data_IF_974838494500
#
_entry.id   IF_974838494500
#
_cell.length_a   1.000
_cell.length_b   1.000
_cell.length_c   1.000
_cell.angle_alpha   90.00
_cell.angle_beta   90.00
_cell.angle_gamma   90.00
#
_symmetry.space_group_name_H-M   'P 1'
#
loop_
_entity.id
_entity.type
_entity.pdbx_description
1 polymer ?
#
# COMPACT_ATOMS: atom_id res chain seq x y z
N UNK A 1 -13.94 8.06 0.07
CA UNK A 1 -15.18 7.33 -0.86
C UNK A 1 -13.68 7.03 -1.81
N UNK A 2 -14.25 5.47 -2.20
CA UNK A 2 -13.12 5.19 -3.01
C UNK A 2 -13.91 5.73 -4.54
N UNK A 3 -12.66 5.88 -5.92
CA UNK A 3 -12.86 6.39 -6.82
C UNK A 3 -13.60 5.15 -7.88
N UNK A 4 -14.24 5.18 -8.43
CA UNK A 4 -15.40 4.73 -9.10
C UNK A 4 -14.11 4.00 -10.37
N UNK A 5 -13.47 4.23 -11.05
CA UNK A 5 -12.72 3.96 -11.88
C UNK A 5 -11.17 2.93 -11.13
N UNK A 6 -11.26 2.78 -10.16
CA UNK A 6 -10.37 1.74 -9.07
C UNK A 6 -10.79 1.47 -8.06
N UNK A 7 -11.90 2.05 -8.21
CA UNK A 7 -12.16 1.11 -6.51
C UNK A 7 -11.18 1.60 -5.28
N UNK A 8 -10.29 2.45 -5.56
CA UNK A 8 -9.56 2.86 -4.60
C UNK A 8 -9.71 3.98 -3.91
N UNK A 9 -9.41 4.10 -2.17
CA UNK A 9 -9.41 5.06 -1.90
C UNK A 9 -8.29 6.34 -1.63
N UNK A 10 -7.48 7.28 -1.16
CA UNK A 10 -6.42 8.09 -1.58
C UNK A 10 -5.25 7.55 -1.09
N UNK A 11 -5.80 6.68 0.38
CA UNK A 11 -4.93 6.42 0.78
C UNK A 11 -3.85 4.76 0.25
N UNK A 12 -5.00 4.28 -0.06
CA UNK A 12 -4.39 2.99 -1.49
C UNK A 12 -3.73 3.18 -2.17
N UNK A 13 -4.45 3.90 -3.25
CA UNK A 13 -3.60 4.75 -4.37
C UNK A 13 -2.09 4.95 -3.98
N UNK A 14 -2.18 5.80 -3.21
CA UNK A 14 -0.41 6.19 -2.51
C UNK A 14 0.60 5.17 -2.05
N UNK A 15 0.03 3.86 -1.56
CA UNK A 15 0.96 2.92 -1.32
C UNK A 15 1.01 2.31 -2.88
N UNK A 16 -0.29 1.72 -3.23
CA UNK A 16 0.08 1.59 -4.56
C UNK A 16 1.00 1.95 -5.74
N UNK A 17 0.65 3.21 -5.57
CA UNK A 17 2.08 4.38 -6.25
C UNK A 17 3.46 4.30 -5.93
N UNK A 18 3.60 4.28 -4.74
CA UNK A 18 4.64 4.24 -3.75
C UNK A 18 5.49 2.82 -4.56
N UNK A 19 4.58 1.49 -4.06
CA UNK A 19 4.94 0.27 -4.01
C UNK A 19 5.89 0.53 -5.55
N UNK A 20 4.92 0.88 -6.41
CA UNK A 20 5.16 0.75 -8.50
C UNK A 20 6.60 1.68 -8.45
N UNK A 21 6.38 2.60 -8.00
CA UNK A 21 8.03 3.33 -8.14
C UNK A 21 9.31 2.84 -7.72
N UNK A 22 8.79 1.94 -6.30
CA UNK A 22 10.30 1.34 -5.76
C UNK A 22 10.35 0.05 -6.15
N UNK A 23 9.77 -0.34 -6.77
CA UNK A 23 9.86 -1.54 -7.63
C UNK A 23 10.98 -1.59 -9.39
N UNK A 24 10.64 -0.46 -9.55
CA UNK A 24 11.57 0.16 -10.88
C UNK A 24 12.64 0.14 -10.55
N UNK A 25 13.36 0.27 -9.21
CA UNK A 25 14.51 0.97 -7.83
C UNK A 25 15.27 -0.81 -7.83
N UNK A 26 14.45 -2.00 -7.58
CA UNK A 26 14.45 -2.62 -7.36
C UNK A 26 14.28 -3.96 -7.86
N UNK A 27 14.92 -4.37 -9.30
CA UNK A 27 14.57 -5.34 -10.20
C UNK A 27 14.78 -6.82 -9.88
N UNK A 28 13.76 -7.33 -10.09
CA UNK A 28 13.86 -8.76 -9.13
C UNK A 28 14.07 -9.09 -7.80
N UNK A 29 13.28 -7.98 -7.18
CA UNK A 29 13.39 -8.43 -5.59
C UNK A 29 12.44 -7.39 -5.03
N UNK A 30 11.74 -7.95 -3.90
CA UNK A 30 10.81 -7.59 -3.18
C UNK A 30 11.51 -5.91 -2.42
N UNK A 31 10.34 -5.47 -2.45
CA UNK A 31 10.81 -3.65 -1.65
C UNK A 31 10.12 -4.27 -0.14
N UNK A 32 11.41 -3.59 0.36
CA UNK A 32 11.24 -4.10 1.84
C UNK A 32 10.01 -2.55 2.24
N UNK A 33 9.28 -3.41 3.23
CA UNK A 33 8.14 -2.96 3.74
C UNK A 33 8.56 -1.80 4.60
N UNK A 34 9.45 -1.52 5.33
CA UNK A 34 9.93 -0.09 5.76
C UNK A 34 10.42 0.99 4.98
N UNK A 35 10.74 0.55 3.69
CA UNK A 35 10.99 1.47 2.44
C UNK A 35 10.09 1.95 1.94
N UNK A 36 8.97 1.18 1.65
CA UNK A 36 7.30 1.80 1.22
C UNK A 36 7.03 2.51 2.11
N UNK A 37 6.76 2.30 3.53
CA UNK A 37 6.11 3.22 4.02
C UNK A 37 6.29 4.61 4.50
N UNK A 38 8.07 4.30 4.40
CA UNK A 38 8.82 5.63 4.62
C UNK A 38 8.40 6.50 3.36
N UNK A 39 8.37 5.98 2.10
CA UNK A 39 7.56 6.93 0.84
C UNK A 39 6.54 7.20 1.17
N UNK A 40 5.58 6.32 1.55
CA UNK A 40 4.00 6.45 1.94
C UNK A 40 3.72 7.89 2.90
N UNK A 41 4.68 7.55 3.78
CA UNK A 41 4.53 9.39 4.91
C UNK A 41 5.14 10.68 4.56
N UNK A 42 6.22 10.15 3.08
CA UNK A 42 6.76 11.22 2.46
C UNK A 42 5.45 12.14 1.55
N UNK A 43 4.61 11.49 1.00
CA UNK A 43 3.24 11.61 0.25
C UNK A 43 1.95 12.16 1.04
N UNK A 44 1.79 11.61 1.91
CA UNK A 44 0.92 11.30 2.74
C UNK A 44 1.06 11.09 4.53
N UNK A 45 0.11 11.87 5.09
CA UNK A 45 0.00 11.47 6.54
C UNK A 45 -0.76 10.01 6.86
N UNK A 46 -0.14 9.21 7.49
CA UNK A 46 -0.36 7.83 7.43
C UNK A 46 0.16 7.47 8.57
N UNK A 47 -0.27 6.79 9.86
CA UNK A 47 -0.04 6.18 10.56
C UNK A 47 0.97 4.74 10.52
N UNK A 48 1.88 4.14 10.87
CA UNK A 48 2.05 2.89 10.89
C UNK A 48 1.06 1.55 10.97
N UNK A 49 -0.30 1.54 11.90
CA UNK A 49 -1.42 0.64 12.20
C UNK A 49 -2.36 0.72 10.82
N UNK A 50 -2.29 2.21 10.04
CA UNK A 50 -3.25 2.37 9.13
C UNK A 50 -2.89 1.89 7.67
N UNK A 51 -1.68 2.21 7.73
CA UNK A 51 -0.30 1.51 6.78
C UNK A 51 -0.77 -0.32 6.54
N UNK A 52 -0.05 -0.54 7.68
CA UNK A 52 0.20 -2.13 7.62
C UNK A 52 -1.02 -2.99 7.39
N UNK A 53 -2.66 -2.56 7.63
CA UNK A 53 -4.07 -2.68 7.32
C UNK A 53 -4.17 -2.25 6.41
N UNK A 54 -4.30 -1.13 5.43
CA UNK A 54 -4.36 -1.41 4.20
C UNK A 54 -3.23 -2.02 3.42
N UNK A 55 -2.19 -2.39 3.63
CA UNK A 55 -0.94 -3.37 3.13
C UNK A 55 -1.32 -4.66 2.95
N UNK A 56 -1.90 -5.19 4.27
CA UNK A 56 -2.63 -6.33 4.73
C UNK A 56 -3.70 -7.04 3.89
N UNK A 57 -4.74 -5.65 3.55
CA UNK A 57 -5.91 -6.07 2.67
C UNK A 57 -5.47 -6.31 1.52
N UNK A 58 -4.96 -5.43 0.56
CA UNK A 58 -4.36 -5.23 -0.59
C UNK A 58 -3.23 -6.61 -1.18
N UNK A 59 -2.69 -7.03 -0.35
CA UNK A 59 -1.92 -8.33 -0.16
C UNK A 59 -2.32 -9.56 0.16
N UNK A 60 -3.68 -9.58 0.73
CA UNK A 60 -4.95 -10.51 0.62
C UNK A 60 -4.70 -11.62 1.88
N UNK A 61 -3.67 -10.97 2.82
CA UNK A 61 -3.20 -11.27 4.34
C UNK A 61 -4.41 -11.47 5.23
N UNK A 62 -5.29 -10.61 4.44
CA UNK A 62 -6.47 -10.64 5.49
C UNK A 62 -7.58 -11.25 5.28
N UNK A 63 -7.67 -12.98 5.75
CA UNK A 63 -8.45 -14.29 4.83
C UNK A 63 -9.77 -12.86 5.38
N UNK A 64 -10.76 -13.11 4.58
CA UNK A 64 -12.00 -12.93 4.54
C UNK A 64 -12.91 -14.10 5.14
N UNK A 65 -12.53 -14.49 6.50
CA UNK A 65 -13.44 -15.02 7.08
C UNK A 65 -14.79 -14.93 7.45
N UNK A 66 -15.43 -14.79 6.22
CA UNK A 66 -16.46 -14.67 6.26
C UNK A 66 -17.23 -16.15 5.34
N UNK A 67 -16.83 -17.16 6.26
CA UNK A 67 -17.83 -18.72 5.98
C UNK A 67 -18.47 -18.74 7.32
#
# INVERSE_FOLDING_TARGET
MPDVRDGLNAKERVILYCLHEAQKEFPNRNVPTALLYGRVVEQMDMSENEFQSILSRIAGLTRNTHL
#
